data_IF_306199572430
#
_entry.id   IF_306199572430
#
_cell.length_a   1.000
_cell.length_b   1.000
_cell.length_c   1.000
_cell.angle_alpha   90.00
_cell.angle_beta   90.00
_cell.angle_gamma   90.00
#
_symmetry.space_group_name_H-M   'P 1'
#
loop_
_entity.id
_entity.type
_entity.pdbx_description
1 polymer ?
#
# COMPACT_ATOMS: atom_id res chain seq x y z
N UNK A 1 10.00 1.15 6.45
CA UNK A 1 11.36 0.93 5.65
C UNK A 1 10.92 2.67 4.72
N UNK A 2 12.64 3.08 4.39
CA UNK A 2 12.06 4.46 3.86
C UNK A 2 13.19 4.09 2.54
N UNK A 3 13.02 4.30 1.14
CA UNK A 3 13.71 4.74 0.07
C UNK A 3 14.37 5.90 0.56
N UNK A 4 15.52 6.34 0.29
CA UNK A 4 16.40 7.54 0.10
C UNK A 4 16.80 7.53 -1.27
N UNK A 5 16.56 8.64 -1.90
CA UNK A 5 16.47 8.77 -3.26
C UNK A 5 17.99 9.39 -2.59
N UNK A 6 19.25 8.97 -2.52
CA UNK A 6 20.49 10.21 -2.71
C UNK A 6 20.57 9.80 -4.39
N UNK A 7 20.25 11.20 -4.50
CA UNK A 7 20.26 11.45 -6.04
C UNK A 7 21.36 12.40 -5.75
N UNK A 8 23.08 12.02 -5.49
CA UNK A 8 24.41 12.57 -5.38
C UNK A 8 24.38 14.03 -5.97
N UNK A 9 24.21 14.71 -5.21
CA UNK A 9 23.98 16.17 -5.46
C UNK A 9 25.73 16.22 -5.61
N UNK A 10 26.56 15.85 -4.74
CA UNK A 10 27.95 15.75 -5.11
C UNK A 10 28.36 15.20 -6.67
N UNK A 11 28.24 14.89 -7.79
CA UNK A 11 27.94 14.39 -8.86
C UNK A 11 27.48 16.00 -9.64
N UNK A 12 26.29 16.37 -9.36
CA UNK A 12 26.09 18.05 -9.48
C UNK A 12 26.96 18.94 -8.99
N UNK A 13 27.52 18.86 -8.07
CA UNK A 13 28.51 19.84 -7.29
C UNK A 13 29.71 20.51 -7.97
N UNK A 14 29.76 18.72 -8.45
CA UNK A 14 31.67 18.58 -8.92
C UNK A 14 31.28 19.24 -10.47
N UNK A 15 30.73 19.04 -11.00
CA UNK A 15 30.82 19.58 -12.32
C UNK A 15 30.19 20.97 -12.24
N UNK A 16 29.43 21.47 -11.39
CA UNK A 16 29.21 23.04 -11.20
C UNK A 16 30.43 23.89 -9.94
N UNK A 17 31.13 23.19 -9.47
CA UNK A 17 32.61 23.93 -8.57
C UNK A 17 33.40 24.28 -9.79
N UNK A 18 33.62 23.63 -10.81
CA UNK A 18 34.59 24.18 -11.10
C UNK A 18 34.42 25.42 -12.38
N UNK A 19 32.58 25.75 -12.73
CA UNK A 19 32.67 26.67 -13.59
C UNK A 19 32.28 28.41 -12.14
N UNK A 20 31.46 27.75 -11.10
CA UNK A 20 30.30 28.49 -10.93
C UNK A 20 30.71 28.73 -9.05
N UNK A 21 32.48 29.02 -8.70
CA UNK A 21 32.82 29.05 -7.58
C UNK A 21 31.96 30.59 -6.81
N UNK A 22 31.72 31.27 -7.83
CA UNK A 22 31.35 32.79 -7.17
C UNK A 22 29.90 32.46 -6.39
N UNK A 23 29.31 31.65 -6.71
CA UNK A 23 27.68 31.72 -6.52
C UNK A 23 26.76 30.68 -5.45
N UNK A 24 27.61 29.71 -5.00
CA UNK A 24 27.75 28.67 -3.91
C UNK A 24 25.96 29.02 -3.27
N UNK A 25 25.71 29.72 -3.11
CA UNK A 25 24.13 30.03 -2.21
C UNK A 25 23.11 29.86 -3.26
N UNK A 26 23.18 29.88 -4.48
CA UNK A 26 22.47 30.01 -6.05
C UNK A 26 22.02 28.90 -5.94
N UNK A 27 23.29 27.73 -6.54
CA UNK A 27 23.37 26.41 -6.60
C UNK A 27 22.33 25.65 -5.88
N UNK A 28 22.97 25.79 -4.12
CA UNK A 28 22.47 25.08 -3.29
C UNK A 28 20.85 25.40 -3.36
N UNK A 29 20.08 26.92 -3.67
CA UNK A 29 19.09 27.08 -3.94
C UNK A 29 18.28 26.68 -5.15
N UNK A 30 19.09 26.26 -5.93
CA UNK A 30 18.52 25.84 -7.24
C UNK A 30 18.35 24.24 -6.99
N UNK A 31 19.46 23.35 -6.35
CA UNK A 31 19.19 22.24 -6.56
C UNK A 31 18.02 21.78 -5.14
N UNK A 32 18.17 22.51 -3.95
CA UNK A 32 17.07 22.09 -3.06
C UNK A 32 16.23 22.67 -3.81
N UNK A 33 15.18 23.25 -4.26
CA UNK A 33 14.08 23.26 -5.18
C UNK A 33 13.65 22.37 -6.67
N UNK A 34 15.01 21.96 -6.86
CA UNK A 34 14.96 21.03 -8.17
C UNK A 34 14.70 19.39 -7.72
N UNK A 35 15.47 19.09 -6.52
CA UNK A 35 14.79 18.04 -5.83
C UNK A 35 13.95 18.15 -5.19
N UNK A 36 13.07 18.93 -4.90
CA UNK A 36 11.70 18.99 -4.14
C UNK A 36 10.13 18.70 -5.53
N UNK A 37 11.22 19.72 -6.09
CA UNK A 37 9.97 19.59 -7.52
C UNK A 37 10.01 18.65 -8.14
N UNK A 38 11.24 17.65 -8.53
CA UNK A 38 11.41 16.24 -8.49
C UNK A 38 10.20 15.62 -8.15
N UNK A 39 10.51 15.58 -6.60
CA UNK A 39 9.74 14.66 -5.97
C UNK A 39 8.58 15.04 -5.94
N UNK A 40 8.07 15.85 -6.13
CA UNK A 40 6.47 16.16 -5.45
C UNK A 40 5.57 16.41 -7.13
N UNK A 41 6.36 16.91 -8.46
CA UNK A 41 5.74 16.95 -9.87
C UNK A 41 6.05 15.49 -10.58
N UNK A 42 6.83 15.04 -10.11
CA UNK A 42 7.27 13.93 -11.32
C UNK A 42 7.07 12.62 -10.81
N UNK A 43 8.08 12.33 -9.24
CA UNK A 43 7.86 10.78 -8.83
C UNK A 43 6.61 10.32 -8.42
N UNK A 44 5.97 11.43 -7.03
CA UNK A 44 5.07 11.20 -6.63
C UNK A 44 3.71 10.81 -7.67
N UNK A 45 3.42 11.58 -8.62
CA UNK A 45 1.82 11.59 -9.73
C UNK A 45 2.61 10.20 -10.49
N UNK A 46 4.02 9.96 -10.88
CA UNK A 46 4.06 8.36 -11.45
C UNK A 46 4.04 7.26 -10.64
N UNK A 47 4.52 7.41 -9.47
CA UNK A 47 3.84 6.56 -8.02
C UNK A 47 2.73 5.76 -8.44
N UNK A 48 1.53 7.20 -7.99
CA UNK A 48 0.48 7.29 -8.04
C UNK A 48 -0.54 6.19 -9.34
N UNK A 49 0.24 6.83 -10.57
CA UNK A 49 -0.18 6.09 -11.50
C UNK A 49 0.04 4.63 -11.79
N UNK A 50 1.06 4.16 -11.86
CA UNK A 50 1.57 2.79 -11.63
C UNK A 50 1.15 2.38 -10.11
N UNK A 51 0.98 2.83 -9.27
CA UNK A 51 -0.48 1.97 -8.22
C UNK A 51 -1.39 1.47 -8.43
N UNK A 52 -2.12 2.26 -9.22
CA UNK A 52 -3.54 2.61 -9.78
C UNK A 52 -3.45 1.40 -10.79
N UNK A 53 -2.28 1.21 -11.59
CA UNK A 53 -2.31 -0.16 -12.61
C UNK A 53 -2.28 -1.58 -11.57
N UNK A 54 -1.24 -1.34 -10.88
CA UNK A 54 -0.90 -2.41 -9.73
C UNK A 54 -2.03 -3.17 -8.71
N UNK A 55 -2.95 -2.21 -8.66
CA UNK A 55 -3.73 -2.18 -7.90
C UNK A 55 -5.45 -2.06 -7.59
N UNK A 56 -6.17 -2.80 -7.44
CA UNK A 56 -7.38 -1.83 -7.58
C UNK A 56 -7.64 -1.03 -6.15
N UNK A 57 -7.49 0.23 -6.44
CA UNK A 57 -7.67 1.41 -5.22
C UNK A 57 -9.30 1.58 -5.06
N UNK A 58 -9.33 0.92 -3.52
CA UNK A 58 -10.86 1.40 -3.31
C UNK A 58 -10.97 2.36 -1.92
N UNK A 59 -9.53 3.12 -1.85
CA UNK A 59 -9.86 4.28 -0.95
C UNK A 59 -8.56 5.33 -1.35
N UNK A 60 -9.94 6.31 -1.30
CA UNK A 60 -8.84 7.61 -1.94
C UNK A 60 -8.42 8.08 -1.08
N UNK A 61 -7.55 7.71 -0.42
CA UNK A 61 -6.59 8.14 0.83
C UNK A 61 -4.74 7.65 0.24
N UNK A 62 -5.01 7.22 -0.57
CA UNK A 62 -3.57 6.75 -1.02
C UNK A 62 -2.61 7.58 -1.69
N UNK A 63 -3.19 8.69 -2.06
CA UNK A 63 -2.12 9.91 -2.41
C UNK A 63 -1.37 10.22 -0.64
N UNK A 64 -1.82 9.85 0.34
CA UNK A 64 -1.64 10.49 1.26
C UNK A 64 -0.45 9.78 1.75
N UNK A 65 -0.38 8.48 1.43
CA UNK A 65 0.72 7.07 1.93
C UNK A 65 2.10 7.24 1.11
N UNK A 66 2.47 7.88 0.47
CA UNK A 66 3.60 8.81 0.00
C UNK A 66 4.12 9.58 0.77
N UNK A 67 4.77 9.66 1.77
CA UNK A 67 5.55 10.86 2.56
C UNK A 67 6.67 11.06 1.46
N UNK A 68 6.94 12.70 1.52
CA UNK A 68 7.86 13.34 0.64
C UNK A 68 8.83 13.94 1.55
N UNK A 69 10.06 13.64 2.44
CA UNK A 69 10.87 14.75 2.92
C UNK A 69 11.00 15.75 2.28
N UNK A 70 11.13 17.07 2.64
CA UNK A 70 11.73 17.99 1.48
C UNK A 70 13.19 18.43 1.75
N UNK A 71 13.86 18.43 1.00
CA UNK A 71 15.20 18.88 0.92
C UNK A 71 15.25 20.46 1.71
N UNK A 72 16.63 21.06 2.06
CA UNK A 72 16.88 22.23 2.27
C UNK A 72 17.92 22.88 1.87
N UNK A 73 18.00 24.36 2.56
CA UNK A 73 19.64 25.03 1.83
C UNK A 73 20.36 23.93 2.47
N UNK A 74 20.29 23.60 3.73
CA UNK A 74 21.04 22.80 4.32
C UNK A 74 21.70 21.39 4.38
N UNK A 75 20.25 20.50 3.81
CA UNK A 75 20.38 19.32 3.73
C UNK A 75 19.66 19.29 2.18
N UNK A 76 20.57 18.77 1.69
CA UNK A 76 20.34 18.68 -0.03
C UNK A 76 19.87 17.83 -0.42
N UNK A 77 18.73 16.91 0.70
CA UNK A 77 18.37 15.60 0.57
C UNK A 77 16.92 15.63 0.18
N UNK A 78 16.73 14.72 -0.30
CA UNK A 78 14.87 14.44 -0.64
C UNK A 78 14.71 13.03 -0.30
N UNK A 79 13.94 12.46 0.48
CA UNK A 79 13.37 11.05 0.93
C UNK A 79 12.04 10.84 0.70
N UNK A 80 11.88 10.07 -0.58
CA UNK A 80 10.26 9.87 -0.46
C UNK A 80 10.18 8.25 -0.10
N UNK A 81 8.92 8.14 0.25
CA UNK A 81 8.82 7.00 1.06
C UNK A 81 7.82 6.83 1.15
N UNK A 82 6.95 5.07 1.91
CA UNK A 82 5.29 4.95 2.16
C UNK A 82 5.37 4.95 3.59
N UNK A 83 3.83 5.01 3.80
CA UNK A 83 3.94 5.03 5.69
C UNK A 83 3.18 3.71 5.94
N UNK A 84 3.06 3.41 4.77
CA UNK A 84 2.03 1.64 5.40
C UNK A 84 3.09 0.36 4.74
N UNK A 85 3.43 -0.07 6.21
CA UNK A 85 4.35 -1.72 6.09
C UNK A 85 3.79 -2.38 5.03
N UNK A 86 2.24 -2.30 4.87
CA UNK A 86 2.09 -3.61 4.08
C UNK A 86 2.30 -3.06 2.70
N UNK A 87 2.91 -1.50 2.02
CA UNK A 87 3.12 -1.46 1.13
C UNK A 87 4.84 -2.01 0.65
N UNK A 88 5.53 -1.81 1.66
CA UNK A 88 6.97 -2.46 1.58
C UNK A 88 6.87 -4.10 1.38
N UNK A 89 5.84 -4.54 1.53
CA UNK A 89 5.84 -5.90 1.26
C UNK A 89 5.23 -6.35 -0.23
N UNK A 90 4.33 -5.42 -0.71
CA UNK A 90 4.33 -5.42 -2.40
C UNK A 90 5.08 -4.68 -2.91
N UNK A 91 6.11 -3.55 -2.42
CA UNK A 91 7.13 -3.11 -3.34
C UNK A 91 8.27 -4.28 -3.41
N UNK A 92 8.65 -5.00 -2.20
CA UNK A 92 9.92 -5.74 -2.44
C UNK A 92 9.06 -7.33 -2.22
N UNK A 93 7.95 -7.42 -2.53
CA UNK A 93 7.71 -8.77 -2.40
C UNK A 93 8.33 -9.40 -0.55
N UNK A 94 7.75 -10.77 -0.59
CA UNK A 94 8.26 -11.22 0.72
C UNK A 94 7.25 -12.01 1.64
N UNK A 95 6.81 -12.58 3.03
CA UNK A 95 6.18 -13.24 3.55
C UNK A 95 5.72 -12.71 4.70
N UNK A 96 4.03 -12.75 4.84
CA UNK A 96 3.50 -11.63 5.66
C UNK A 96 3.25 -12.90 6.78
N UNK A 97 3.67 -12.43 8.04
CA UNK A 97 3.24 -13.41 9.17
C UNK A 97 2.24 -12.34 9.84
N UNK A 98 1.76 -13.10 11.55
CA UNK A 98 0.94 -12.69 12.27
C UNK A 98 1.57 -11.37 13.19
N UNK A 99 0.70 -10.30 13.34
CA UNK A 99 1.55 -9.52 13.81
C UNK A 99 1.37 -9.27 15.29
N UNK A 100 2.34 -9.08 16.85
CA UNK A 100 2.05 -9.39 18.04
C UNK A 100 1.68 -10.48 18.37
N UNK A 101 0.70 -10.69 19.49
CA UNK A 101 0.01 -11.99 19.98
C UNK A 101 -1.25 -12.80 19.38
N UNK A 102 -0.69 -12.59 18.01
CA UNK A 102 -2.02 -13.11 16.94
C UNK A 102 -1.45 -14.10 16.68
N UNK A 103 -2.51 -15.50 16.68
CA UNK A 103 -2.04 -16.86 16.63
C UNK A 103 -1.62 -17.05 14.80
N UNK A 104 -2.77 -16.35 14.32
CA UNK A 104 -2.98 -16.51 12.38
C UNK A 104 -3.46 -14.89 11.68
N UNK A 105 -2.96 -15.48 10.58
CA UNK A 105 -3.56 -14.62 9.53
C UNK A 105 -5.05 -14.91 9.13
N UNK A 106 -5.62 -14.10 9.18
CA UNK A 106 -6.69 -13.93 8.57
C UNK A 106 -7.24 -13.69 7.08
N UNK A 107 -6.70 -14.63 5.99
CA UNK A 107 -6.57 -14.00 4.41
C UNK A 107 -8.16 -14.86 4.06
N UNK A 108 -8.56 -13.47 3.00
CA UNK A 108 -9.81 -13.79 2.97
C UNK A 108 -9.40 -14.40 1.20
N UNK A 109 -10.82 -15.73 1.31
CA UNK A 109 -10.62 -16.32 -0.16
C UNK A 109 -11.32 -15.76 -0.98
N UNK A 110 -12.44 -15.72 -0.72
CA UNK A 110 -14.03 -14.93 -1.34
C UNK A 110 -14.02 -13.78 -1.70
N UNK A 111 -13.13 -13.02 -2.02
CA UNK A 111 -13.12 -11.56 -2.13
C UNK A 111 -14.44 -10.99 -2.98
N UNK A 112 -14.51 -11.82 -3.82
CA UNK A 112 -16.08 -11.18 -4.99
C UNK A 112 -17.17 -11.79 -4.12
N UNK A 113 -17.52 -12.44 -2.91
CA UNK A 113 -19.05 -13.06 -2.67
C UNK A 113 -20.21 -11.75 -2.53
N UNK A 114 -20.99 -12.29 -3.23
CA UNK A 114 -22.52 -11.33 -3.01
C UNK A 114 -22.77 -10.76 -1.87
N UNK A 115 -22.37 -9.70 -1.94
CA UNK A 115 -23.42 -8.79 -0.36
C UNK A 115 -21.46 -8.71 0.69
N UNK A 116 -20.60 -9.49 0.10
CA UNK A 116 -19.19 -9.23 0.91
C UNK A 116 -18.81 -7.63 0.98
N UNK A 117 -19.04 -7.53 -0.20
CA UNK A 117 -19.03 -5.53 -0.19
C UNK A 117 -20.10 -4.33 -0.73
N UNK A 118 -19.78 -3.20 -0.29
CA UNK A 118 -20.19 -2.26 -1.24
C UNK A 118 -20.01 -2.45 -2.22
N UNK A 119 -20.90 -1.38 -3.51
CA UNK A 119 -20.54 -1.29 -4.38
C UNK A 119 -19.39 -0.54 -4.88
N UNK A 120 -18.98 0.39 -4.09
CA UNK A 120 -17.53 1.12 -3.34
C UNK A 120 -16.41 0.18 -3.16
N UNK A 121 -16.55 -1.11 -3.25
CA UNK A 121 -15.55 -2.05 -2.99
C UNK A 121 -14.83 -2.07 -1.41
N UNK A 122 -15.85 -1.32 -0.97
CA UNK A 122 -15.10 -1.67 0.74
C UNK A 122 -16.06 -2.97 1.56
N UNK A 123 -14.99 -3.48 2.27
CA UNK A 123 -15.69 -4.58 2.97
C UNK A 123 -16.30 -4.32 3.43
N UNK A 124 -17.81 -4.54 3.53
CA UNK A 124 -19.02 -4.51 4.62
C UNK A 124 -18.38 -4.70 6.06
N UNK A 125 -18.98 -3.94 7.29
CA UNK A 125 -18.43 -3.73 8.41
C UNK A 125 -18.39 -5.43 9.12
N UNK A 126 -19.90 -5.65 9.26
CA UNK A 126 -20.23 -6.89 9.75
C UNK A 126 -18.84 -8.15 8.74
N UNK A 127 -18.27 -8.13 7.33
CA UNK A 127 -17.76 -8.83 7.01
C UNK A 127 -16.48 -8.83 7.14
N UNK A 128 -15.66 -7.77 8.12
CA UNK A 128 -14.65 -7.35 8.63
C UNK A 128 -14.16 -8.89 9.37
N UNK A 129 -12.75 -9.50 8.89
CA UNK A 129 -12.38 -10.36 10.35
C UNK A 129 -12.13 -10.27 11.71
N UNK A 130 -11.89 -8.62 12.00
CA UNK A 130 -12.16 -8.77 13.65
C UNK A 130 -13.47 -8.96 13.72
N UNK A 131 -14.50 -7.85 13.02
CA UNK A 131 -15.85 -8.16 13.68
C UNK A 131 -16.40 -9.59 13.80
N UNK A 132 -16.11 -10.41 12.78
CA UNK A 132 -16.43 -11.43 12.64
C UNK A 132 -15.90 -12.50 13.95
N UNK A 133 -14.56 -12.13 14.14
CA UNK A 133 -14.42 -13.04 15.27
C UNK A 133 -14.58 -12.34 16.57
N UNK A 134 -14.57 -11.18 17.03
CA UNK A 134 -15.46 -10.20 17.89
C UNK A 134 -16.92 -11.48 18.34
N UNK A 135 -17.34 -11.08 17.14
CA UNK A 135 -19.15 -12.03 16.92
C UNK A 135 -18.20 -13.78 17.55
N UNK A 136 -17.38 -14.26 17.34
CA UNK A 136 -17.33 -15.15 17.28
C UNK A 136 -17.12 -15.59 18.41
N UNK A 137 -16.15 -14.96 19.49
CA UNK A 137 -15.41 -15.11 20.42
C UNK A 137 -17.23 -14.53 21.69
N UNK A 138 -17.76 -14.14 20.53
CA UNK A 138 -18.83 -13.00 22.25
C UNK A 138 -20.22 -14.57 22.18
N UNK A 139 -20.29 -15.27 20.88
CA UNK A 139 -21.45 -15.99 20.99
C UNK A 139 -20.80 -17.48 21.07
N UNK A 140 -19.85 -17.60 22.30
CA UNK A 140 -19.65 -19.25 22.35
C UNK A 140 -20.69 -20.13 22.02
N UNK A 141 -20.16 -21.01 20.72
CA UNK A 141 -20.42 -21.88 19.78
C UNK A 141 -21.16 -23.03 20.72
N UNK A 142 -22.32 -22.81 21.42
CA UNK A 142 -23.56 -23.54 21.49
C UNK A 142 -24.36 -23.62 20.46
N UNK A 143 -23.95 -24.37 19.68
CA UNK A 143 -24.69 -24.52 17.89
C UNK A 143 -26.11 -25.64 18.13
N UNK A 144 -26.80 -25.75 19.18
CA UNK A 144 -28.29 -25.85 19.08
C UNK A 144 -29.09 -24.96 18.73
N UNK A 145 -28.54 -24.30 17.58
CA UNK A 145 -29.48 -23.09 17.54
C UNK A 145 -30.48 -23.22 16.41
N UNK A 146 -31.81 -22.38 16.43
CA UNK A 146 -32.76 -22.86 15.90
C UNK A 146 -32.76 -22.40 14.23
N UNK A 147 -33.26 -23.04 13.69
CA UNK A 147 -33.13 -22.89 11.82
C UNK A 147 -32.94 -21.40 11.61
N UNK A 148 -32.38 -20.76 11.05
CA UNK A 148 -32.65 -19.41 10.18
C UNK A 148 -31.69 -18.29 10.24
N UNK A 149 -30.95 -18.19 10.96
CA UNK A 149 -29.85 -17.22 11.36
C UNK A 149 -28.46 -17.48 10.74
N UNK A 150 -28.16 -16.50 9.75
CA UNK A 150 -26.71 -16.31 8.85
C UNK A 150 -25.51 -16.11 9.74
N UNK A 151 -25.27 -17.12 11.00
CA UNK A 151 -24.17 -17.24 11.21
C UNK A 151 -23.54 -17.07 11.16
N UNK A 152 -22.03 -16.59 10.96
CA UNK A 152 -20.57 -16.95 10.80
C UNK A 152 -20.43 -18.25 11.77
N UNK A 153 -19.29 -18.79 11.43
CA UNK A 153 -18.56 -19.95 12.14
C UNK A 153 -17.74 -20.48 11.60
N UNK A 154 -16.61 -21.27 12.77
CA UNK A 154 -15.31 -21.42 12.22
C UNK A 154 -15.48 -23.02 11.76
N UNK A 155 -15.22 -23.43 10.69
CA UNK A 155 -15.13 -24.71 10.43
C UNK A 155 -13.60 -25.35 10.59
N UNK A 156 -13.38 -26.31 10.86
CA UNK A 156 -11.89 -26.41 10.96
C UNK A 156 -11.73 -27.85 9.42
N UNK A 157 -11.07 -28.22 8.98
CA UNK A 157 -10.75 -28.97 7.24
C UNK A 157 -9.87 -28.94 7.08
N UNK A 158 -8.65 -30.08 6.64
CA UNK A 158 -7.59 -30.56 5.62
C UNK A 158 -6.60 -29.62 6.48
N UNK A 159 -6.86 -29.58 8.02
CA UNK A 159 -5.42 -28.70 8.97
C UNK A 159 -5.72 -27.61 9.12
N UNK A 160 -7.01 -27.00 8.22
CA UNK A 160 -6.97 -25.10 8.20
C UNK A 160 -8.37 -25.68 8.79
N UNK A 161 -7.79 -24.01 9.34
CA UNK A 161 -9.57 -23.26 9.61
C UNK A 161 -9.87 -22.32 9.02
N UNK A 162 -11.26 -22.19 8.78
CA UNK A 162 -12.06 -21.30 7.90
C UNK A 162 -12.79 -20.77 8.59
N UNK A 163 -12.92 -18.92 8.38
CA UNK A 163 -14.59 -18.79 8.94
C UNK A 163 -15.61 -18.93 7.99
N UNK A 164 -17.02 -19.03 8.24
CA UNK A 164 -17.75 -19.57 6.85
C UNK A 164 -18.83 -18.85 7.34
N UNK A 165 -19.66 -18.83 6.48
CA UNK A 165 -20.61 -17.99 6.75
C UNK A 165 -21.89 -18.67 5.77
N UNK A 166 -23.28 -19.48 6.45
CA UNK A 166 -24.32 -20.13 5.63
C UNK A 166 -25.24 -19.46 4.78
N UNK A 167 -25.21 -19.95 3.63
CA UNK A 167 -26.80 -18.75 2.82
C UNK A 167 -27.94 -19.26 3.13
N UNK A 168 -29.01 -18.33 2.95
CA UNK A 168 -30.34 -18.17 3.29
C UNK A 168 -31.08 -19.30 1.94
N UNK A 169 -30.45 -19.88 1.42
CA UNK A 169 -30.94 -20.86 0.50
C UNK A 169 -30.75 -22.37 0.37
N UNK A 170 -29.96 -22.86 2.28
CA UNK A 170 -29.94 -23.92 2.70
C UNK A 170 -30.81 -24.81 3.38
N UNK A 171 -31.97 -23.90 3.34
CA UNK A 171 -33.17 -24.40 4.47
C UNK A 171 -34.23 -25.35 3.89
N UNK A 172 -34.31 -25.70 2.39
CA UNK A 172 -34.91 -26.54 2.05
C UNK A 172 -34.03 -27.95 1.86
N UNK A 173 -35.02 -29.06 1.86
CA UNK A 173 -34.19 -30.18 1.52
C UNK A 173 -33.73 -30.51 0.35
N UNK A 174 -34.35 -29.45 -0.80
CA UNK A 174 -33.95 -29.62 -2.29
C UNK A 174 -32.55 -28.91 -2.40
N UNK A 175 -32.61 -28.07 -1.45
CA UNK A 175 -31.00 -26.77 -1.64
C UNK A 175 -29.61 -27.41 -1.14
N UNK A 176 -30.10 -28.61 -0.71
CA UNK A 176 -28.97 -29.90 0.30
C UNK A 176 -28.38 -30.62 -1.02
N UNK A 177 -29.15 -30.85 -1.46
CA UNK A 177 -29.18 -31.27 -2.80
C UNK A 177 -28.19 -30.79 -4.17
N UNK A 178 -28.69 -29.42 -4.33
CA UNK A 178 -27.54 -28.51 -5.57
C UNK A 178 -26.53 -28.04 -4.83
N UNK A 179 -26.14 -28.53 -3.59
CA UNK A 179 -24.83 -27.93 -3.11
C UNK A 179 -24.36 -26.69 -3.29
N UNK A 180 -25.39 -25.96 -2.64
CA UNK A 180 -25.33 -24.73 -2.32
C UNK A 180 -24.38 -24.59 -1.17
N UNK A 181 -22.65 -24.11 -1.46
CA UNK A 181 -21.54 -24.43 -0.74
C UNK A 181 -21.97 -23.18 0.27
N UNK A 182 -21.47 -23.44 1.91
CA UNK A 182 -21.10 -22.58 2.68
C UNK A 182 -20.41 -21.56 1.67
N UNK A 183 -20.49 -20.18 2.21
CA UNK A 183 -19.55 -19.03 1.77
C UNK A 183 -18.37 -19.22 2.82
N UNK A 184 -17.16 -19.66 2.18
CA UNK A 184 -16.23 -19.66 3.14
C UNK A 184 -15.65 -18.03 2.79
N UNK A 185 -15.76 -17.09 3.66
CA UNK A 185 -15.24 -15.69 3.69
C UNK A 185 -13.13 -15.32 4.06
N UNK A 186 -12.90 -16.61 4.78
CA UNK A 186 -11.52 -16.17 5.47
C UNK A 186 -10.96 -17.59 5.82
N UNK A 187 -9.88 -17.50 5.57
CA UNK A 187 -8.72 -18.90 6.01
C UNK A 187 -8.04 -18.56 7.12
N UNK A 188 -7.45 -19.36 8.01
CA UNK A 188 -6.46 -18.56 8.90
C UNK A 188 -5.31 -19.47 8.49
N UNK A 189 -4.21 -19.23 8.40
CA UNK A 189 -2.72 -19.25 8.07
C UNK A 189 -1.97 -18.58 8.97
N UNK A 190 -0.40 -19.24 9.29
CA UNK A 190 0.24 -18.98 9.88
C UNK A 190 1.25 -17.85 9.23
N UNK A 191 1.29 -18.23 7.76
CA UNK A 191 2.03 -17.29 6.77
C UNK A 191 1.56 -16.99 5.19
N UNK A 192 1.56 -15.99 4.58
CA UNK A 192 1.15 -15.64 3.19
C UNK A 192 2.36 -14.95 2.81
N UNK A 193 2.45 -15.69 1.53
CA UNK A 193 3.01 -14.82 0.59
C UNK A 193 2.81 -13.81 -0.30
N UNK A 194 3.27 -12.75 -0.16
CA UNK A 194 3.16 -11.30 -0.97
C UNK A 194 3.97 -11.34 -2.00
N UNK A 195 3.45 -11.55 -3.38
CA UNK A 195 3.97 -11.18 -4.54
C UNK A 195 4.29 -10.30 -4.84
N UNK A 196 5.85 -9.36 -5.40
CA UNK A 196 6.18 -8.12 -5.94
C UNK A 196 5.30 -7.60 -6.42
N UNK A 197 4.53 -6.47 -6.64
CA UNK A 197 3.38 -5.83 -7.49
C UNK A 197 3.73 -4.84 -8.08
N UNK A 198 4.74 -3.85 -7.60
CA UNK A 198 4.62 -2.73 -7.52
C UNK A 198 6.31 -1.77 -7.55
N UNK A 199 7.15 -2.17 -8.32
CA UNK A 199 8.36 -1.37 -8.37
C UNK A 199 8.69 -0.04 -8.25
N UNK A 200 8.55 0.53 -6.74
CA UNK A 200 8.87 1.11 -5.95
C UNK A 200 9.56 2.22 -6.26
N UNK A 201 10.89 1.49 -5.93
CA UNK A 201 12.50 1.73 -5.91
C UNK A 201 12.94 2.54 -6.94
N UNK A 202 12.64 0.86 -8.25
CA UNK A 202 12.79 1.48 -9.43
C UNK A 202 12.13 2.61 -10.67
N UNK A 203 10.89 2.85 -9.89
CA UNK A 203 9.99 3.57 -10.41
C UNK A 203 10.94 5.31 -10.03
N UNK A 204 10.92 5.59 -8.72
CA UNK A 204 11.74 6.52 -8.30
C UNK A 204 12.91 7.12 -8.25
N UNK A 205 14.02 5.56 -8.78
CA UNK A 205 15.29 6.35 -9.40
C UNK A 205 15.63 6.15 -10.94
N UNK A 206 14.64 5.82 -11.82
CA UNK A 206 14.93 5.98 -13.04
C UNK A 206 13.54 7.57 -13.72
N UNK A 207 13.07 8.01 -12.81
CA UNK A 207 12.15 8.84 -12.96
C UNK A 207 13.28 10.24 -12.49
N UNK A 208 13.71 9.85 -11.24
CA UNK A 208 14.52 11.22 -10.51
C UNK A 208 16.02 11.09 -11.46
N UNK A 209 16.22 10.55 -11.86
CA UNK A 209 17.40 10.21 -13.02
C UNK A 209 17.10 11.32 -13.79
N UNK A 210 16.28 10.85 -14.57
CA UNK A 210 15.58 11.31 -16.21
C UNK A 210 15.42 13.01 -16.07
N UNK A 211 14.40 13.18 -14.74
CA UNK A 211 14.08 14.78 -14.26
C UNK A 211 14.85 15.69 -13.66
N UNK A 212 15.58 15.30 -13.14
CA UNK A 212 16.27 15.96 -12.18
C UNK A 212 17.45 17.34 -12.83
N UNK A 213 18.11 16.39 -14.12
CA UNK A 213 18.79 17.53 -14.88
C UNK A 213 18.53 18.42 -15.10
N UNK A 214 17.00 18.07 -16.00
CA UNK A 214 16.37 19.56 -16.73
C UNK A 214 15.89 19.87 -15.75
N UNK A 215 14.99 19.72 -14.68
CA UNK A 215 14.42 20.46 -13.53
C UNK A 215 15.35 21.30 -12.62
N UNK A 216 16.63 20.83 -12.25
CA UNK A 216 17.55 21.79 -12.15
C UNK A 216 18.14 22.63 -12.56
N UNK A 217 18.48 22.65 -14.25
CA UNK A 217 18.64 23.39 -15.06
C UNK A 217 17.92 24.66 -14.82
N UNK A 218 16.58 24.11 -15.36
CA UNK A 218 15.61 25.26 -15.32
C UNK A 218 15.37 26.52 -13.56
N UNK A 219 15.88 25.86 -13.04
CA UNK A 219 16.12 26.31 -11.70
C UNK A 219 17.20 27.05 -11.12
N UNK A 220 18.27 26.46 -11.83
CA UNK A 220 19.54 27.26 -12.00
C UNK A 220 19.25 28.50 -12.32
N UNK A 221 18.67 28.62 -14.23
CA UNK A 221 18.54 29.79 -14.51
C UNK A 221 17.75 30.63 -13.96
N UNK A 222 16.39 30.12 -13.11
CA UNK A 222 15.63 31.08 -12.57
C UNK A 222 16.40 31.94 -11.30
N UNK A 223 17.22 30.70 -11.08
CA UNK A 223 17.66 31.63 -9.71
C UNK A 223 19.03 32.67 -10.18
N UNK A 224 19.62 32.56 -11.06
CA UNK A 224 20.72 32.91 -11.81
C UNK A 224 20.28 34.61 -12.01
N UNK A 225 19.00 34.34 -12.53
CA UNK A 225 18.06 35.50 -13.09
C UNK A 225 17.82 36.85 -11.59
N UNK A 226 17.05 36.03 -10.70
CA UNK A 226 16.79 35.79 -9.27
C UNK A 226 18.23 36.91 -8.51
N UNK A 227 19.38 36.25 -8.83
CA UNK A 227 20.71 36.82 -8.23
C UNK A 227 20.99 38.41 -8.47
N UNK A 228 20.89 38.82 -7.18
CA UNK A 228 21.40 40.65 -6.91
C UNK A 228 22.91 40.56 -6.41
#
# INVERSE_FOLDING_TARGET
MSTTIITSVKDLQKYLTNELKKQEKQIKFAAMNALNDVAFQKVRPKLEEEYKKAFTVRNKSFPRAIAIKKATKDDLQTTVSYKADFMALHAKGGERKPEKAAVALTVPINKDAPGFRFESGKVKGRNKAPELLKYLNAHSIKTKGKSGVKRPFILKAGGSAFIVKRDKSTTTKESRKKGNADKFLFVFENKTKIPKRWDFDKIVKETAEKELPKLFEKRFEEAMKTAK
#
